data_IF_406020620220
#
_entry.id   IF_406020620220
#
_cell.length_a   1.000
_cell.length_b   1.000
_cell.length_c   1.000
_cell.angle_alpha   90.00
_cell.angle_beta   90.00
_cell.angle_gamma   90.00
#
_symmetry.space_group_name_H-M   'P 1'
#
loop_
_entity.id
_entity.type
_entity.pdbx_description
1 polymer ?
#
# COMPACT_ATOMS: atom_id res chain seq x y z
N UNK A 1 11.03 -23.64 -5.72
CA UNK A 1 11.99 -22.88 -5.97
C UNK A 1 12.52 -22.18 -4.91
N UNK A 2 13.35 -22.11 -4.44
CA UNK A 2 14.26 -21.49 -3.42
C UNK A 2 13.83 -20.12 -3.55
N UNK A 3 13.02 -19.19 -2.19
CA UNK A 3 12.20 -17.69 -2.31
C UNK A 3 13.52 -16.97 -1.77
N UNK A 4 13.53 -15.84 -1.92
CA UNK A 4 14.44 -14.88 -1.65
C UNK A 4 14.79 -14.79 -0.36
N UNK A 5 14.43 -15.78 0.70
CA UNK A 5 15.05 -15.83 2.12
C UNK A 5 16.75 -15.89 2.63
N UNK A 6 17.12 -16.31 1.35
CA UNK A 6 18.43 -16.13 1.72
C UNK A 6 19.20 -15.08 0.92
N UNK A 7 18.47 -14.02 0.65
CA UNK A 7 19.20 -12.90 0.02
C UNK A 7 19.50 -11.64 0.99
N UNK A 8 19.86 -12.20 2.28
CA UNK A 8 20.28 -11.25 3.40
C UNK A 8 20.67 -10.09 3.61
N UNK A 9 21.70 -9.47 2.39
CA UNK A 9 21.89 -8.36 2.19
C UNK A 9 20.76 -7.42 0.97
N UNK A 10 19.59 -8.22 0.98
CA UNK A 10 18.69 -7.55 0.06
C UNK A 10 18.14 -6.19 0.75
N UNK A 11 18.21 -5.16 0.23
CA UNK A 11 17.77 -4.02 1.02
C UNK A 11 16.03 -3.27 -0.21
N UNK A 12 16.72 -3.95 -1.31
CA UNK A 12 15.42 -3.04 -2.11
C UNK A 12 14.96 -4.41 -3.29
N UNK A 13 13.44 -4.47 -3.14
CA UNK A 13 12.79 -5.43 -3.60
C UNK A 13 12.15 -4.83 -4.51
N UNK A 14 12.51 -4.68 -6.14
CA UNK A 14 11.48 -4.41 -7.08
C UNK A 14 10.45 -5.20 -7.81
N UNK A 15 9.49 -5.83 -8.45
CA UNK A 15 9.40 -6.41 -9.31
C UNK A 15 7.86 -6.04 -9.87
N UNK A 16 7.70 -5.59 -11.38
CA UNK A 16 6.92 -4.75 -12.20
C UNK A 16 6.74 -5.89 -13.46
N UNK A 17 5.38 -5.94 -13.65
CA UNK A 17 4.82 -6.80 -14.42
C UNK A 17 5.43 -8.24 -14.90
N UNK A 18 5.39 -9.12 -13.62
CA UNK A 18 5.59 -10.06 -13.12
C UNK A 18 4.68 -11.88 -13.39
N UNK A 19 3.83 -11.52 -14.50
CA UNK A 19 2.54 -12.64 -14.78
C UNK A 19 2.87 -13.49 -14.22
N UNK A 20 4.01 -14.35 -14.25
CA UNK A 20 4.53 -15.85 -14.34
C UNK A 20 4.72 -16.08 -12.24
N UNK A 21 5.14 -15.17 -11.64
CA UNK A 21 5.42 -15.11 -10.42
C UNK A 21 4.01 -15.67 -9.61
N UNK A 22 3.96 -17.08 -9.23
CA UNK A 22 3.13 -17.40 -8.50
C UNK A 22 3.97 -17.09 -6.77
N UNK A 23 2.93 -15.97 -6.04
CA UNK A 23 3.51 -16.40 -4.34
C UNK A 23 2.56 -17.12 -3.99
N UNK A 24 3.22 -17.86 -3.28
CA UNK A 24 2.05 -19.10 -2.43
C UNK A 24 1.24 -18.70 -1.70
N UNK A 25 -0.11 -19.36 -2.08
CA UNK A 25 -1.58 -18.48 -0.63
C UNK A 25 -1.35 -18.93 0.41
N UNK A 26 -0.24 -19.89 0.92
CA UNK A 26 0.16 -20.26 2.40
C UNK A 26 1.46 -20.65 2.08
N UNK A 27 1.72 -19.79 3.05
CA UNK A 27 3.79 -19.73 3.06
C UNK A 27 4.22 -20.92 4.19
N UNK A 28 5.14 -21.89 4.13
CA UNK A 28 5.56 -22.17 5.11
C UNK A 28 7.33 -22.01 5.33
N UNK A 29 7.88 -21.92 6.26
CA UNK A 29 9.07 -21.01 6.61
C UNK A 29 10.43 -20.58 5.89
N UNK A 30 10.04 -20.98 4.38
CA UNK A 30 11.25 -21.48 4.08
C UNK A 30 11.07 -20.10 2.56
N UNK A 31 9.89 -19.76 2.00
CA UNK A 31 9.38 -19.00 0.86
C UNK A 31 9.13 -17.71 1.25
N UNK A 32 10.08 -16.85 2.38
CA UNK A 32 10.24 -15.58 3.37
C UNK A 32 10.61 -14.83 2.48
N UNK A 33 10.37 -13.79 2.13
CA UNK A 33 11.39 -12.21 1.57
C UNK A 33 11.80 -11.71 2.72
N UNK A 34 13.28 -11.90 2.91
CA UNK A 34 14.39 -11.64 3.29
C UNK A 34 13.76 -10.09 4.78
N UNK A 35 14.29 -10.65 5.92
CA UNK A 35 13.92 -9.06 6.91
C UNK A 35 14.83 -7.98 6.66
N UNK A 36 15.63 -8.26 5.92
CA UNK A 36 17.09 -6.50 5.31
C UNK A 36 16.02 -6.09 5.04
N UNK A 37 14.75 -6.33 3.61
CA UNK A 37 14.45 -5.26 3.45
C UNK A 37 13.95 -4.20 3.82
N UNK A 38 14.06 -2.99 3.27
CA UNK A 38 13.61 -1.92 3.87
C UNK A 38 12.70 -1.04 2.72
N UNK A 39 12.92 -1.53 1.72
CA UNK A 39 11.97 -0.83 0.42
C UNK A 39 11.48 -2.11 -0.43
N UNK A 40 9.93 -2.58 -0.74
CA UNK A 40 9.47 -3.26 -1.54
C UNK A 40 8.59 -2.68 -2.53
N UNK A 41 8.81 -2.73 -3.75
CA UNK A 41 7.60 -2.28 -4.52
C UNK A 41 7.44 -3.26 -5.61
N UNK A 42 6.32 -3.96 -5.83
CA UNK A 42 5.31 -4.72 -6.51
C UNK A 42 4.36 -4.02 -7.41
N UNK A 43 4.58 -4.15 -8.50
CA UNK A 43 3.41 -4.15 -9.95
C UNK A 43 2.67 -4.90 -10.49
N UNK A 44 1.97 -5.55 -10.72
CA UNK A 44 1.25 -6.36 -11.78
C UNK A 44 1.58 -7.74 -11.21
N UNK A 45 2.03 -7.96 -10.52
CA UNK A 45 3.10 -9.47 -10.16
C UNK A 45 2.09 -10.15 -9.70
N UNK A 46 1.90 -11.35 -10.71
CA UNK A 46 0.55 -12.57 -10.08
C UNK A 46 0.19 -13.18 -11.61
N UNK A 47 -0.97 -14.09 -11.89
CA UNK A 47 -1.12 -14.56 -12.63
C UNK A 47 -2.56 -14.34 -12.87
N UNK A 48 -3.26 -13.64 -14.17
CA UNK A 48 -4.50 -12.69 -14.07
C UNK A 48 -5.79 -13.71 -13.79
N UNK A 49 -5.61 -14.89 -13.31
CA UNK A 49 -6.33 -15.88 -13.43
C UNK A 49 -7.73 -15.62 -11.74
N UNK A 50 -8.35 -14.98 -11.61
CA UNK A 50 -9.37 -14.23 -10.81
C UNK A 50 -8.16 -14.54 -9.27
N UNK A 51 -8.37 -13.09 -8.83
CA UNK A 51 -7.87 -12.64 -7.58
C UNK A 51 -6.58 -13.43 -6.63
N UNK A 52 -5.96 -13.39 -7.50
CA UNK A 52 -4.08 -13.10 -6.98
C UNK A 52 -3.68 -11.74 -5.97
N UNK A 53 -4.18 -11.95 -4.58
CA UNK A 53 -3.99 -11.32 -3.39
C UNK A 53 -2.07 -11.64 -3.12
N UNK A 54 -1.75 -10.54 -3.09
CA UNK A 54 -0.19 -10.77 -2.62
C UNK A 54 -0.54 -10.88 -0.57
N UNK A 55 -0.13 -12.07 -0.20
CA UNK A 55 -0.21 -13.04 1.17
C UNK A 55 0.13 -11.62 1.85
N UNK A 56 -0.60 -10.69 2.56
CA UNK A 56 0.05 -9.34 3.03
C UNK A 56 0.46 -9.83 4.41
N UNK A 57 0.42 -11.14 4.85
CA UNK A 57 0.79 -11.69 6.10
C UNK A 57 2.23 -11.89 5.85
N UNK A 58 2.96 -12.21 4.73
CA UNK A 58 3.84 -11.99 4.70
C UNK A 58 4.97 -10.80 4.71
N UNK A 59 3.93 -9.59 4.39
CA UNK A 59 5.32 -8.39 4.25
C UNK A 59 4.77 -8.12 5.60
N UNK A 60 4.25 -8.50 6.38
CA UNK A 60 3.98 -8.05 8.17
C UNK A 60 4.98 -8.96 8.65
N UNK A 61 6.06 -9.92 8.45
CA UNK A 61 7.27 -10.04 8.75
C UNK A 61 8.18 -9.13 8.31
N UNK A 62 8.03 -8.45 7.46
CA UNK A 62 9.29 -7.34 7.33
C UNK A 62 9.68 -6.15 8.15
N UNK A 63 9.64 -6.30 9.35
CA UNK A 63 9.78 -5.37 10.50
C UNK A 63 10.77 -4.60 10.31
N UNK A 64 11.55 -4.53 9.26
CA UNK A 64 12.54 -3.33 8.92
C UNK A 64 11.67 -2.39 7.79
N UNK A 65 10.63 -2.91 7.26
CA UNK A 65 10.56 -2.11 5.78
C UNK A 65 9.76 -0.72 6.14
N UNK A 66 10.62 0.29 5.52
CA UNK A 66 10.31 1.43 5.67
C UNK A 66 9.39 2.02 4.71
N UNK A 67 9.70 1.33 3.55
CA UNK A 67 8.92 1.74 2.07
C UNK A 67 8.32 0.68 1.46
N UNK A 68 7.04 0.55 1.16
CA UNK A 68 5.98 0.05 0.25
C UNK A 68 5.24 0.76 -0.63
N UNK A 69 5.42 0.30 -1.62
CA UNK A 69 5.07 0.47 -2.93
C UNK A 69 4.02 -1.15 -3.69
N UNK A 70 2.84 -1.01 -3.31
CA UNK A 70 1.94 -2.13 -4.57
C UNK A 70 0.96 -1.54 -5.16
N UNK A 71 0.10 -2.54 -5.89
CA UNK A 71 -0.62 -2.16 -6.68
C UNK A 71 -2.14 -2.30 -5.79
N UNK A 72 -3.27 -1.70 -5.65
CA UNK A 72 -4.22 -1.47 -4.92
C UNK A 72 -5.21 -3.00 -5.39
N UNK A 73 -5.00 -3.28 -6.59
CA UNK A 73 -5.76 -4.71 -7.11
C UNK A 73 -5.12 -6.05 -6.39
N UNK A 74 -4.11 -5.99 -5.93
CA UNK A 74 -3.47 -6.25 -5.04
C UNK A 74 -4.03 -6.79 -3.52
N UNK A 75 -4.42 -5.81 -2.90
CA UNK A 75 -5.13 -6.08 -1.55
C UNK A 75 -6.19 -6.64 -1.63
N UNK A 76 -5.97 -7.65 -0.32
CA UNK A 76 -7.08 -8.02 0.11
C UNK A 76 -8.08 -7.52 1.12
N UNK A 77 -9.39 -7.39 1.04
CA UNK A 77 -10.42 -6.93 1.61
C UNK A 77 -10.22 -7.20 2.98
N UNK A 78 -9.48 -8.63 3.46
CA UNK A 78 -9.22 -9.27 4.61
C UNK A 78 -8.01 -8.69 5.60
N UNK A 79 -6.71 -7.38 4.93
CA UNK A 79 -5.99 -7.51 5.68
C UNK A 79 -5.76 -6.09 6.00
N UNK A 80 -5.89 -5.52 7.33
CA UNK A 80 -5.27 -4.50 7.52
C UNK A 80 -3.53 -4.41 7.56
N UNK A 81 -3.05 -3.33 7.59
CA UNK A 81 -1.57 -3.11 7.73
C UNK A 81 -1.04 -2.89 9.03
N UNK A 82 -2.15 -3.01 9.89
CA UNK A 82 -1.34 -3.14 11.57
C UNK A 82 -0.24 -3.22 12.39
N UNK A 83 0.32 -3.88 11.55
CA UNK A 83 1.61 -4.75 11.87
C UNK A 83 2.77 -3.98 11.78
N UNK A 84 2.37 -2.90 10.50
CA UNK A 84 3.66 -2.16 9.62
C UNK A 84 3.84 -1.34 10.38
N UNK A 85 4.40 -1.01 12.09
CA UNK A 85 4.67 -0.06 12.59
C UNK A 85 6.10 0.80 12.53
N UNK A 86 6.79 0.08 11.42
CA UNK A 86 7.98 0.67 11.15
C UNK A 86 8.01 1.33 9.56
N UNK A 87 6.89 1.05 9.35
CA UNK A 87 6.47 1.95 7.54
C UNK A 87 6.60 3.16 7.75
N UNK A 88 7.06 3.95 6.99
CA UNK A 88 6.95 5.39 6.48
C UNK A 88 6.38 5.85 5.43
N UNK A 89 6.87 5.37 4.65
CA UNK A 89 6.36 5.62 2.89
C UNK A 89 5.52 4.47 2.68
N UNK A 90 3.87 4.42 2.27
CA UNK A 90 3.10 3.85 1.51
C UNK A 90 2.86 4.33 0.10
N UNK A 91 2.22 3.94 -0.99
CA UNK A 91 2.22 4.18 -2.19
C UNK A 91 1.24 2.72 -2.96
N UNK A 92 0.47 3.30 -3.25
CA UNK A 92 -0.75 2.68 -3.44
C UNK A 92 -1.09 2.74 -5.18
N UNK A 93 -1.31 2.19 -6.20
CA UNK A 93 -1.48 2.40 -7.29
C UNK A 93 -2.58 1.57 -8.11
N UNK A 94 -2.88 2.19 -8.91
CA UNK A 94 -3.80 0.82 -9.45
C UNK A 94 -5.08 -0.04 -9.13
N UNK A 95 -5.83 0.61 -8.01
CA UNK A 95 -6.65 0.08 -6.86
C UNK A 95 -8.11 -0.14 -7.92
N UNK A 96 -8.18 -0.31 -8.90
CA UNK A 96 -9.90 -0.90 -9.09
C UNK A 96 -10.87 -1.23 -8.62
N UNK A 97 -10.62 -1.87 -7.25
CA UNK A 97 -11.48 -2.42 -6.38
C UNK A 97 -11.38 -1.88 -4.93
N UNK A 98 -10.20 -0.73 -5.07
CA UNK A 98 -10.16 -0.44 -4.04
C UNK A 98 -10.81 0.91 -3.59
N UNK A 99 -12.22 0.80 -2.64
CA UNK A 99 -12.27 1.86 -1.77
C UNK A 99 -12.28 2.23 -0.52
N UNK A 100 -13.29 3.39 -0.14
CA UNK A 100 -13.14 3.73 1.41
C UNK A 100 -12.88 2.99 2.58
N UNK A 101 -13.80 1.86 2.73
CA UNK A 101 -13.68 1.17 3.88
C UNK A 101 -12.72 0.18 3.92
N UNK A 102 -12.09 -0.30 2.77
CA UNK A 102 -10.68 -1.27 2.29
C UNK A 102 -9.64 -0.35 2.77
N UNK A 103 -9.63 0.84 2.23
CA UNK A 103 -8.55 2.10 2.26
C UNK A 103 -8.54 2.17 3.69
N UNK A 104 -9.37 2.55 4.32
CA UNK A 104 -9.05 2.87 6.08
C UNK A 104 -9.29 2.03 6.66
N UNK A 105 -9.74 0.50 6.79
CA UNK A 105 -9.02 -0.65 7.08
C UNK A 105 -8.13 -1.02 6.81
N UNK A 106 -6.69 -0.82 5.87
CA UNK A 106 -5.63 -1.27 5.16
C UNK A 106 -5.07 -0.29 6.45
N UNK A 107 -5.31 1.43 5.79
CA UNK A 107 -4.24 1.94 6.67
C UNK A 107 -4.53 2.34 8.15
N UNK A 108 -4.91 1.73 8.69
CA UNK A 108 -5.79 1.39 10.18
C UNK A 108 -4.41 0.87 10.87
N UNK A 109 -3.66 1.50 12.02
CA UNK A 109 -2.66 1.23 12.71
C UNK A 109 -1.09 1.36 12.17
N UNK A 110 -1.07 2.39 10.77
CA UNK A 110 0.16 3.03 10.46
C UNK A 110 0.50 4.11 11.05
N UNK A 111 0.60 3.79 12.54
CA UNK A 111 1.27 5.44 13.25
C UNK A 111 2.68 5.73 12.89
N UNK A 112 3.48 4.93 12.21
CA UNK A 112 4.42 5.58 11.94
C UNK A 112 4.65 6.28 10.37
N UNK A 113 3.85 6.52 9.66
CA UNK A 113 3.48 6.67 8.01
C UNK A 113 3.66 8.20 8.47
N UNK A 114 4.68 8.80 7.40
CA UNK A 114 4.58 10.19 6.86
C UNK A 114 4.58 10.61 5.83
N UNK A 115 5.20 9.26 4.37
CA UNK A 115 4.29 9.83 3.37
C UNK A 115 3.21 8.72 2.78
N UNK A 116 2.02 9.29 1.98
CA UNK A 116 1.31 8.50 2.02
C UNK A 116 0.87 8.74 0.10
N UNK A 117 1.26 8.16 -0.70
CA UNK A 117 0.79 8.29 -2.12
C UNK A 117 -0.54 7.35 -2.88
N UNK A 118 -1.87 7.76 -3.04
CA UNK A 118 -2.44 7.09 -3.87
C UNK A 118 -2.69 7.83 -5.55
N UNK A 119 -2.56 6.85 -6.12
CA UNK A 119 -2.62 6.83 -7.64
C UNK A 119 -3.52 5.55 -8.01
N UNK A 120 -4.86 6.69 -9.22
CA UNK A 120 -5.38 5.43 -10.15
C UNK A 120 -6.39 4.90 -9.07
N UNK A 121 -7.13 5.04 -8.44
CA UNK A 121 -8.02 4.74 -7.30
C UNK A 121 -9.11 5.05 -7.88
N UNK A 122 -10.11 4.45 -8.69
CA UNK A 122 -11.47 4.81 -9.10
C UNK A 122 -12.70 4.38 -8.17
N UNK A 123 -12.53 4.17 -7.24
CA UNK A 123 -13.84 3.54 -6.44
C UNK A 123 -13.80 4.01 -4.79
N UNK A 124 -12.52 5.07 -4.98
CA UNK A 124 -12.29 6.08 -3.67
C UNK A 124 -13.47 7.33 -3.93
N UNK A 125 -13.91 7.56 -2.99
CA UNK A 125 -15.06 8.31 -2.80
C UNK A 125 -15.14 9.66 -2.18
N UNK A 126 -14.46 9.26 -0.76
CA UNK A 126 -14.14 10.02 0.77
C UNK A 126 -12.73 9.31 1.52
N UNK A 127 -11.96 10.08 1.11
CA UNK A 127 -10.52 9.95 2.02
C UNK A 127 -10.52 10.34 3.42
N UNK A 128 -11.04 9.16 4.07
CA UNK A 128 -10.88 9.43 5.55
C UNK A 128 -10.04 8.61 6.32
N UNK A 129 -8.65 9.38 6.11
CA UNK A 129 -7.27 9.00 6.85
C UNK A 129 -7.19 9.81 8.36
N UNK A 130 -7.35 9.55 9.04
CA UNK A 130 -7.19 10.20 10.55
C UNK A 130 -5.57 9.56 10.71
N UNK A 131 -4.70 10.36 10.01
CA UNK A 131 -3.11 9.58 10.59
C UNK A 131 -2.44 10.92 10.96
N UNK A 132 -2.25 11.29 11.78
CA UNK A 132 -1.47 12.74 12.79
C UNK A 132 0.04 12.50 12.43
N UNK A 133 0.60 11.26 12.13
CA UNK A 133 2.31 11.37 11.75
C UNK A 133 2.26 11.96 10.22
N UNK A 134 1.75 12.17 9.53
CA UNK A 134 1.54 12.00 7.71
C UNK A 134 2.30 13.63 7.91
N UNK A 135 2.96 13.76 6.84
CA UNK A 135 3.75 15.03 6.87
C UNK A 135 3.68 15.12 4.94
N UNK A 136 3.33 13.91 4.05
CA UNK A 136 3.40 14.35 2.91
C UNK A 136 2.05 13.38 2.46
N UNK A 137 1.02 14.21 1.47
CA UNK A 137 -0.26 13.26 0.94
C UNK A 137 -0.15 13.99 -0.51
N UNK A 138 -0.42 12.11 -0.94
CA UNK A 138 -0.59 12.28 -2.74
C UNK A 138 -1.48 12.04 -3.27
N UNK A 139 -2.30 12.21 -4.21
CA UNK A 139 -3.73 11.96 -4.46
C UNK A 139 -3.79 12.10 -5.66
N UNK A 140 -3.54 11.12 -6.65
CA UNK A 140 -3.37 11.31 -8.28
C UNK A 140 -4.64 10.66 -8.61
N UNK A 141 -5.01 11.11 -9.72
CA UNK A 141 -6.23 9.75 -11.06
C UNK A 141 -7.31 9.10 -10.31
N UNK A 142 -7.80 10.01 -8.94
CA UNK A 142 -8.79 9.45 -8.01
C UNK A 142 -9.90 10.22 -8.84
N UNK A 143 -10.90 9.48 -9.99
CA UNK A 143 -11.91 9.86 -10.62
C UNK A 143 -13.01 10.11 -9.76
N UNK A 144 -13.40 9.57 -8.91
CA UNK A 144 -14.86 9.52 -7.68
C UNK A 144 -14.30 10.15 -6.59
N UNK A 145 -13.41 10.63 -6.31
CA UNK A 145 -12.97 11.53 -5.12
C UNK A 145 -13.90 12.88 -5.01
N UNK A 146 -14.18 12.92 -4.04
CA UNK A 146 -15.41 13.80 -3.90
C UNK A 146 -14.80 14.95 -2.14
N UNK A 147 -14.05 14.55 -1.67
CA UNK A 147 -13.71 14.58 0.05
C UNK A 147 -12.68 14.13 0.42
N UNK A 148 -12.23 15.08 1.41
CA UNK A 148 -10.98 14.44 2.46
C UNK A 148 -11.81 14.37 3.52
N UNK A 149 -11.83 13.24 4.02
CA UNK A 149 -12.03 13.30 5.33
C UNK A 149 -10.68 13.36 6.38
N UNK A 150 -11.46 13.52 7.68
CA UNK A 150 -9.94 13.41 8.47
C UNK A 150 -8.57 15.27 8.29
N UNK A 151 -9.10 15.91 7.84
CA UNK A 151 -7.81 16.94 7.54
C UNK A 151 -7.37 17.51 8.63
N UNK A 152 -8.26 18.13 9.42
CA UNK A 152 -8.71 18.44 10.74
C UNK A 152 -7.19 17.43 11.39
N UNK A 153 -6.87 16.58 11.51
CA UNK A 153 -6.36 15.25 11.99
C UNK A 153 -4.91 15.24 11.62
N UNK A 154 -4.85 15.78 10.36
CA UNK A 154 -3.58 15.68 9.62
C UNK A 154 -2.55 17.11 9.97
N UNK A 155 -2.81 17.38 11.59
CA UNK A 155 -1.83 17.93 12.10
C UNK A 155 -0.25 18.07 11.76
N UNK A 156 0.51 17.22 11.28
CA UNK A 156 2.07 17.58 10.75
C UNK A 156 1.99 17.39 9.36
N UNK A 157 1.10 17.33 8.56
CA UNK A 157 0.67 17.87 7.20
C UNK A 157 1.48 18.50 6.49
N UNK A 158 3.04 19.03 5.61
CA UNK A 158 3.36 19.76 5.24
C UNK A 158 3.44 19.84 4.02
N UNK A 159 3.29 18.69 3.46
CA UNK A 159 2.77 18.86 1.70
C UNK A 159 1.74 18.18 1.17
N UNK A 160 1.18 18.57 0.06
CA UNK A 160 -0.72 18.25 -0.58
C UNK A 160 -0.41 18.21 -1.88
N UNK A 161 -0.14 17.25 -2.14
CA UNK A 161 -0.77 17.01 -3.98
C UNK A 161 -2.22 16.19 -3.92
N UNK A 162 -2.57 17.12 -5.09
CA UNK A 162 -3.87 16.55 -5.73
C UNK A 162 -4.07 16.97 -7.34
N UNK A 163 -3.88 16.06 -7.99
CA UNK A 163 -3.98 16.23 -9.25
C UNK A 163 -4.94 15.09 -10.03
N UNK A 164 -5.80 15.77 -11.08
CA UNK A 164 -6.67 14.86 -11.70
C UNK A 164 -7.49 13.82 -10.81
N UNK A 165 -7.88 14.83 -9.97
CA UNK A 165 -9.40 14.72 -9.14
C UNK A 165 -10.56 15.49 -9.30
N UNK A 166 -11.72 15.18 -10.74
CA UNK A 166 -12.17 16.13 -11.35
C UNK A 166 -13.36 16.48 -10.23
N UNK A 167 -14.03 15.58 -9.60
CA UNK A 167 -15.16 15.34 -8.58
C UNK A 167 -14.83 15.95 -7.35
N UNK A 168 -13.16 16.07 -6.94
CA UNK A 168 -13.70 17.24 -5.69
C UNK A 168 -13.94 18.40 -5.48
N UNK A 169 -15.01 18.27 -4.22
CA UNK A 169 -15.42 19.59 -3.48
C UNK A 169 -14.60 20.41 -3.47
N UNK A 170 -14.50 22.36 -2.98
CA UNK A 170 -13.86 22.73 -2.08
C UNK A 170 -13.37 22.31 -0.82
N UNK A 171 -12.71 22.53 -0.15
CA UNK A 171 -12.20 22.55 1.24
C UNK A 171 -12.43 23.52 2.16
#
# INVERSE_FOLDING_TARGET
>A
ERGFSHLMSLKSLTMTDCPKVSWPSSMTEDDVLPTSLQEVEIFACGDNTMGFFLPMTMLQKLTSLGQLTISGDTLDMAVGFREFTSLTSLEIVDGSQLNDTTLSTCLQGLTSLRSLSIDSCPLITILSICLTTLEELSITSCEELTSLGCLDALVCLKYLTISWCPKLLPW
#
